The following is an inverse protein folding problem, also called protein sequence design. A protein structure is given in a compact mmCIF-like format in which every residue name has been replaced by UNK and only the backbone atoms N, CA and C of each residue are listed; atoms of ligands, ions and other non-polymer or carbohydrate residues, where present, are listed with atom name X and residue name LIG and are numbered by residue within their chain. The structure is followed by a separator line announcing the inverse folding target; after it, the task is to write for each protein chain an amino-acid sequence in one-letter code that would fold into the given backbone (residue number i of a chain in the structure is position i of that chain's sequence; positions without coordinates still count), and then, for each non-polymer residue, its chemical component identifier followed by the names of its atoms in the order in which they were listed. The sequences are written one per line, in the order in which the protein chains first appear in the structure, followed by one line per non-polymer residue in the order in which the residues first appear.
data_IF_564550964387
#
_entry.id   IF_564550964387
#
_cell.length_a   1.000
_cell.length_b   1.000
_cell.length_c   1.000
_cell.angle_alpha   90.00
_cell.angle_beta   90.00
_cell.angle_gamma   90.00
#
_symmetry.space_group_name_H-M   'P 1'
#
loop_
_entity.id
_entity.type
_entity.pdbx_description
1 polymer ?
#
# COMPACT_ATOMS: atom_id res chain seq x y z
N UNK A 1 21.81 8.79 -7.73
CA UNK A 1 20.89 8.79 -7.58
C UNK A 1 19.98 8.72 -5.92
N UNK A 2 18.88 9.00 -5.72
CA UNK A 2 18.29 9.45 -4.52
C UNK A 2 17.66 7.71 -4.15
N UNK A 3 17.80 7.33 -2.80
CA UNK A 3 16.96 6.13 -2.79
C UNK A 3 15.55 6.34 -2.03
N UNK A 4 14.74 5.79 -2.40
CA UNK A 4 13.68 5.70 -1.95
C UNK A 4 12.59 4.35 -1.67
N UNK A 5 12.27 5.00 0.35
CA UNK A 5 11.37 3.99 0.85
C UNK A 5 9.99 4.33 0.33
N UNK A 6 9.23 3.38 -0.30
CA UNK A 6 7.53 3.65 -0.41
C UNK A 6 7.06 2.30 0.53
N UNK A 7 6.35 3.20 1.22
CA UNK A 7 4.98 2.27 1.75
C UNK A 7 3.72 2.36 1.59
N UNK A 8 3.45 0.98 1.77
CA UNK A 8 1.62 0.74 0.83
C UNK A 8 0.91 -0.12 1.79
N UNK A 9 -0.17 1.08 2.19
CA UNK A 9 -1.44 0.54 3.72
C UNK A 9 -2.13 0.23 2.88
N UNK A 10 -3.09 -0.46 3.75
CA UNK A 10 -4.57 -0.46 3.36
C UNK A 10 -5.16 -1.59 4.31
N UNK A 11 -6.23 -2.04 4.13
CA UNK A 11 -7.05 -3.09 5.08
C UNK A 11 -6.60 -4.37 4.14
N UNK A 12 -7.19 -5.79 4.55
CA UNK A 12 -6.83 -6.63 4.11
C UNK A 12 -7.33 -6.79 2.71
N UNK A 13 -6.69 -7.59 1.70
CA UNK A 13 -7.34 -8.00 0.68
C UNK A 13 -8.24 -6.24 -0.43
N UNK A 14 -7.23 -5.30 -0.32
CA UNK A 14 -7.70 -4.12 -1.10
C UNK A 14 -6.98 -3.87 -2.27
N UNK A 15 -5.84 -5.01 -2.42
CA UNK A 15 -5.06 -4.96 -3.73
C UNK A 15 -3.04 -4.51 -3.85
N UNK A 16 -2.85 -4.25 -2.16
CA UNK A 16 -2.06 -3.88 -2.00
C UNK A 16 -0.49 -4.18 -2.53
N UNK A 17 -0.56 -5.49 -2.55
CA UNK A 17 -0.05 -6.53 -3.48
C UNK A 17 0.33 -6.44 -4.89
N UNK A 18 -1.04 -6.30 -5.52
CA UNK A 18 -0.91 -6.00 -6.83
C UNK A 18 -0.50 -4.88 -7.34
N UNK A 19 -0.59 -3.63 -6.74
CA UNK A 19 0.25 -2.42 -6.86
C UNK A 19 1.20 -2.66 -6.79
N UNK A 20 1.75 -3.06 -5.83
CA UNK A 20 3.20 -3.02 -5.38
C UNK A 20 3.94 -3.77 -6.51
N UNK A 21 3.33 -5.10 -6.45
CA UNK A 21 4.49 -6.20 -7.73
C UNK A 21 4.20 -5.11 -9.31
N UNK A 22 2.69 -4.73 -9.96
CA UNK A 22 3.05 -4.16 -10.86
C UNK A 22 3.92 -2.96 -10.57
N UNK A 23 3.55 -2.09 -9.71
CA UNK A 23 4.47 -0.57 -10.07
C UNK A 23 5.82 -1.13 -9.72
N UNK A 24 6.11 -2.22 -8.80
CA UNK A 24 8.01 -2.71 -9.21
C UNK A 24 8.43 -3.15 -10.09
N UNK A 25 7.63 -4.18 -11.39
CA UNK A 25 7.68 -4.43 -12.72
C UNK A 25 8.35 -3.03 -13.67
N UNK A 26 7.18 -2.25 -13.43
CA UNK A 26 6.63 -0.87 -14.43
C UNK A 26 8.60 0.26 -14.22
N UNK A 27 9.07 0.18 -12.64
CA UNK A 27 10.10 0.53 -12.45
C UNK A 27 11.49 -0.04 -12.77
N UNK A 28 11.33 -1.72 -12.94
CA UNK A 28 12.59 -2.12 -13.58
C UNK A 28 12.35 -2.00 -15.12
N UNK A 29 11.60 -2.25 -15.48
CA UNK A 29 10.99 -1.68 -17.23
C UNK A 29 12.46 -0.38 -17.69
N UNK A 30 11.84 -0.21 -16.91
CA UNK A 30 12.44 1.81 -16.56
C UNK A 30 14.01 1.88 -16.32
N UNK A 31 14.39 0.57 -15.72
CA UNK A 31 15.90 0.31 -15.13
C UNK A 31 16.29 1.11 -13.78
N UNK A 32 14.90 1.33 -12.93
CA UNK A 32 15.50 1.57 -11.85
C UNK A 32 15.35 0.18 -10.84
N UNK A 33 16.69 0.52 -10.39
CA UNK A 33 16.83 -0.76 -9.15
C UNK A 33 16.08 -0.59 -8.23
N UNK A 34 14.74 -2.63 -7.82
CA UNK A 34 13.81 -1.86 -7.47
C UNK A 34 13.58 -3.29 -6.42
N UNK A 35 13.35 -3.17 -5.23
CA UNK A 35 13.15 -4.32 -4.38
C UNK A 35 11.51 -4.35 -3.42
N UNK A 36 11.31 -5.38 -3.33
CA UNK A 36 9.51 -5.90 -2.64
C UNK A 36 9.76 -6.65 -1.30
N UNK A 37 9.42 -5.74 -0.22
CA UNK A 37 9.09 -6.40 0.97
C UNK A 37 7.77 -6.78 1.24
N UNK A 38 7.21 -7.86 1.73
CA UNK A 38 6.27 -8.16 2.42
C UNK A 38 5.87 -8.24 3.56
N UNK A 39 5.64 -7.52 4.75
CA UNK A 39 6.52 -7.89 5.94
C UNK A 39 7.62 -7.75 6.59
N UNK A 40 8.08 -8.83 7.21
CA UNK A 40 9.12 -9.11 7.45
C UNK A 40 9.98 -9.74 6.21
N UNK A 41 9.34 -10.45 5.08
CA UNK A 41 9.63 -11.13 4.26
C UNK A 41 10.18 -10.44 3.03
N UNK A 42 11.46 -10.46 2.22
CA UNK A 42 11.85 -9.94 0.45
C UNK A 42 10.91 -10.90 0.16
N UNK A 43 10.14 -10.58 -0.68
CA UNK A 43 9.64 -11.81 -1.96
C UNK A 43 10.29 -11.27 -2.86
N UNK A 44 10.70 -10.21 -3.55
CA UNK A 44 11.86 -10.35 -4.62
C UNK A 44 12.72 -8.72 -4.33
N UNK A 45 14.27 -8.65 -5.43
CA UNK A 45 14.79 -7.51 -5.65
C UNK A 45 16.14 -7.66 -5.81
N UNK A 46 17.06 -6.84 -6.29
CA UNK A 46 18.05 -6.73 -6.05
C UNK A 46 19.03 -6.48 -4.84
N UNK A 47 20.48 -7.06 -4.57
CA UNK A 47 20.73 -6.75 -3.32
C UNK A 47 21.38 -4.93 -3.37
N UNK A 48 21.35 -4.28 -4.38
CA UNK A 48 21.65 -2.92 -4.81
C UNK A 48 20.56 -2.28 -4.81
N UNK A 49 19.45 -2.25 -4.49
CA UNK A 49 17.69 -1.43 -4.94
C UNK A 49 18.14 -0.14 -4.60
N UNK A 50 17.79 0.78 -5.40
CA UNK A 50 17.55 2.15 -4.81
C UNK A 50 16.14 2.57 -4.95
N UNK A 51 15.06 1.43 -4.67
CA UNK A 51 14.03 1.70 -4.75
C UNK A 51 13.39 0.78 -3.56
N UNK A 52 13.09 0.28 -2.22
CA UNK A 52 12.49 -0.61 -0.79
C UNK A 52 11.46 -0.43 -1.42
N UNK A 53 10.25 -0.95 -1.84
CA UNK A 53 9.00 -1.32 -1.90
C UNK A 53 8.04 -2.05 -0.01
N UNK A 54 7.81 -2.02 0.32
CA UNK A 54 7.26 -2.09 1.44
C UNK A 54 5.50 -2.26 1.56
N UNK A 55 4.82 -3.27 1.53
CA UNK A 55 3.38 -3.69 2.09
C UNK A 55 3.52 -4.13 3.17
N UNK A 56 2.51 -2.93 3.69
CA UNK A 56 2.39 -3.11 5.39
C UNK A 56 1.42 -4.56 5.50
N UNK A 57 1.44 -5.57 6.73
CA UNK A 57 0.96 -6.37 6.81
C UNK A 57 0.73 -6.94 7.76
N UNK A 58 1.05 -5.84 8.68
CA UNK A 58 1.31 -5.33 10.35
C UNK A 58 -0.10 -5.89 11.23
N UNK A 59 -0.18 -6.47 11.74
CA UNK A 59 -1.45 -6.41 13.09
C UNK A 59 -1.55 -5.01 13.46
N UNK A 60 -3.06 -4.60 12.91
CA UNK A 60 -3.72 -2.93 13.42
C UNK A 60 -3.54 -3.07 14.83
N UNK A 61 -3.61 -3.78 15.90
CA UNK A 61 -3.18 -3.02 17.67
C UNK A 61 -2.20 -2.65 17.98
N UNK A 62 -1.43 -3.35 17.26
CA UNK A 62 0.07 -2.73 17.11
C UNK A 62 0.83 -2.02 16.47
N UNK A 63 0.06 -1.07 15.23
CA UNK A 63 0.36 -0.32 14.63
C UNK A 63 -0.29 1.44 15.07
N UNK A 64 0.50 1.44 16.00
CA UNK A 64 0.40 2.89 16.92
C UNK A 64 0.57 4.19 16.40
N UNK A 65 0.22 5.09 16.27
CA UNK A 65 0.64 6.68 15.74
C UNK A 65 1.58 6.99 16.07
N UNK A 66 2.59 6.68 16.93
CA UNK A 66 3.93 7.08 16.93
C UNK A 66 4.60 5.78 15.83
N UNK A 67 4.53 4.73 15.80
CA UNK A 67 5.20 3.45 15.12
C UNK A 67 4.80 3.93 13.29
N UNK A 68 3.82 4.76 13.23
CA UNK A 68 3.46 4.86 11.89
C UNK A 68 4.18 5.87 11.59
N UNK A 69 4.36 6.98 12.28
CA UNK A 69 5.42 8.25 12.16
C UNK A 69 6.91 7.82 12.21
N UNK A 70 7.38 6.79 12.74
CA UNK A 70 8.49 6.28 12.55
C UNK A 70 8.94 5.71 11.70
N UNK A 71 7.98 4.49 11.15
CA UNK A 71 8.04 4.16 10.16
C UNK A 71 8.03 4.40 8.63
N UNK A 72 7.33 5.55 8.37
CA UNK A 72 6.94 6.56 7.26
C UNK A 72 7.58 7.93 6.96
N UNK A 73 8.53 7.92 8.31
CA UNK A 73 9.57 9.04 8.10
C UNK A 73 10.40 8.79 6.66
N UNK A 74 10.80 10.16 6.14
CA UNK A 74 11.31 10.33 4.96
C UNK A 74 10.99 9.19 3.60
N UNK A 75 9.60 8.89 4.00
CA UNK A 75 9.45 7.70 2.81
C UNK A 75 8.08 8.56 2.11
N UNK A 76 7.64 7.56 0.84
CA UNK A 76 6.60 7.72 0.39
C UNK A 76 5.61 6.81 0.53
N UNK A 77 4.62 7.44 0.85
CA UNK A 77 3.12 6.27 1.60
C UNK A 77 1.92 6.32 0.40
N UNK A 78 1.25 5.50 0.64
CA UNK A 78 0.18 5.62 -0.34
C UNK A 78 -0.27 4.55 0.81
N UNK A 79 -2.27 5.08 0.77
CA UNK A 79 -3.29 4.48 1.36
C UNK A 79 -3.91 3.77 0.31
N UNK A 80 -4.28 2.54 0.22
CA UNK A 80 -5.51 1.82 -0.33
C UNK A 80 -6.77 2.15 0.33
N UNK A 81 -7.41 2.58 -0.04
CA UNK A 81 -9.00 2.21 0.83
C UNK A 81 -9.99 1.50 0.42
N UNK A 82 -10.68 0.67 0.41
CA UNK A 82 -11.89 0.05 -0.20
C UNK A 82 -12.95 0.80 -1.17
N UNK A 83 -13.09 0.66 -2.06
CA UNK A 83 -14.10 1.78 -3.00
C UNK A 83 -15.15 1.31 -2.15
N UNK A 84 -16.16 2.32 -1.83
CA UNK A 84 -18.01 1.77 -1.48
C UNK A 84 -18.40 1.14 -2.47
N UNK A 85 -18.65 0.67 -3.22
CA UNK A 85 -18.92 0.14 -4.51
C UNK A 85 -17.93 -1.70 -4.84
N UNK A 86 -17.24 -1.55 -4.24
CA UNK A 86 -15.76 -2.95 -3.91
C UNK A 86 -17.44 -3.83 -3.46
N UNK A 87 -18.31 -4.08 -2.66
CA UNK A 87 -19.55 -5.07 -2.48
C UNK A 87 -20.36 -4.94 -3.09
N UNK A 88 -20.30 -4.32 -4.54
CA UNK A 88 -21.46 -4.12 -5.39
C UNK A 88 -21.21 -5.05 -6.67
N UNK A 89 -19.90 -5.95 -6.35
CA UNK A 89 -19.79 -7.20 -7.06
C UNK A 89 -20.05 -8.27 -6.84
N UNK A 90 -21.77 -8.74 -7.17
CA UNK A 90 -22.35 -10.14 -6.68
C UNK A 90 -21.52 -11.21 -7.33
N UNK A 91 -20.56 -12.09 -7.14
CA UNK A 91 -20.51 -13.71 -6.95
C UNK A 91 -19.59 -14.50 -6.91
N UNK A 92 -19.02 -14.10 -6.29
CA UNK A 92 -17.20 -14.75 -5.84
C UNK A 92 -18.14 -15.45 -4.58
N UNK A 93 -18.78 -15.22 -3.19
CA UNK A 93 -18.93 -16.36 -2.13
C UNK A 93 -20.35 -16.36 -2.37
N UNK A 94 -20.52 -18.21 -1.68
CA UNK A 94 -21.45 -18.57 -0.99
C UNK A 94 -21.38 -18.70 0.13
N UNK A 95 -21.38 -17.37 0.42
CA UNK A 95 -21.21 -17.18 1.92
C UNK A 95 -23.14 -16.52 2.02
N UNK A 96 -23.56 -16.88 3.50
CA UNK A 96 -24.69 -15.91 4.09
C UNK A 96 -24.87 -14.35 3.82
N UNK A 97 -26.13 -14.05 3.87
CA UNK A 97 -25.86 -12.51 3.55
C UNK A 97 -25.77 -11.73 5.10
N UNK A 98 -25.86 -12.38 5.94
CA UNK A 98 -25.80 -12.08 7.34
C UNK A 98 -23.82 -12.24 7.93
N UNK A 99 -23.27 -13.17 7.39
CA UNK A 99 -21.93 -13.17 7.16
C UNK A 99 -20.93 -12.34 6.88
N UNK A 100 -21.64 -11.81 5.43
CA UNK A 100 -21.03 -11.02 4.51
C UNK A 100 -20.81 -9.58 5.14
N UNK A 101 -22.43 -9.57 5.68
CA UNK A 101 -22.31 -7.97 6.12
C UNK A 101 -21.49 -8.29 7.36
N UNK A 102 -21.04 -8.70 8.35
CA UNK A 102 -20.29 -8.86 9.45
C UNK A 102 -18.97 -8.70 8.80
N UNK A 103 -18.24 -9.65 7.85
CA UNK A 103 -17.40 -9.04 7.09
C UNK A 103 -16.74 -7.76 6.54
N UNK A 104 -17.74 -7.28 6.03
CA UNK A 104 -18.12 -5.91 5.20
C UNK A 104 -17.82 -4.59 6.51
N UNK A 105 -18.39 -4.99 7.50
CA UNK A 105 -18.29 -3.93 8.66
C UNK A 105 -16.54 -4.15 9.45
N UNK A 106 -16.29 -5.36 9.56
CA UNK A 106 -15.03 -5.49 9.97
C UNK A 106 -13.78 -4.72 9.06
N UNK A 107 -13.79 -5.51 7.90
CA UNK A 107 -12.59 -4.86 7.03
C UNK A 107 -12.85 -2.93 6.60
N UNK A 108 -14.25 -2.83 6.98
CA UNK A 108 -14.54 -1.39 6.93
C UNK A 108 -14.12 -0.61 8.25
N UNK A 109 -13.87 -1.39 9.48
CA UNK A 109 -13.76 -0.60 10.43
C UNK A 109 -11.54 -0.92 10.48
N UNK A 110 -11.36 -1.60 9.80
CA UNK A 110 -9.92 -1.96 9.86
C UNK A 110 -9.32 -0.64 8.50
N UNK A 111 -10.07 -0.65 8.01
CA UNK A 111 -9.85 0.84 6.83
C UNK A 111 -9.78 1.96 6.98
N UNK A 112 -10.66 2.51 8.13
CA UNK A 112 -10.81 3.54 9.11
C UNK A 112 -9.42 3.66 10.50
N UNK A 113 -9.49 2.32 10.88
CA UNK A 113 -8.71 2.11 12.20
C UNK A 113 -7.22 2.56 11.06
N UNK A 114 -7.34 2.11 10.44
CA UNK A 114 -5.65 2.66 9.17
C UNK A 114 -5.58 3.90 9.10
N UNK A 115 -6.84 4.52 8.64
CA UNK A 115 -6.74 5.63 8.03
C UNK A 115 -6.27 7.16 9.55
N UNK A 116 -6.94 6.33 10.27
CA UNK A 116 -7.47 7.14 11.32
C UNK A 116 -5.36 6.86 11.99
N UNK A 117 -5.11 5.91 12.51
CA UNK A 117 -3.61 5.76 12.70
C UNK A 117 -2.66 6.57 12.08
N UNK A 118 -2.79 6.34 10.66
CA UNK A 118 -1.75 7.29 9.95
C UNK A 118 -2.14 8.82 10.30
N UNK A 119 -3.08 9.33 10.39
CA UNK A 119 -3.62 10.51 10.60
C UNK A 119 -2.72 11.56 11.76
N UNK A 120 -3.49 10.05 12.99
CA UNK A 120 -2.94 10.55 14.40
C UNK A 120 -1.17 10.29 14.61
N UNK A 121 -0.97 9.64 13.66
CA UNK A 121 0.93 9.85 13.50
C UNK A 121 1.07 10.90 12.45
N UNK A 122 0.52 12.27 12.19
CA UNK A 122 0.65 13.07 10.95
C UNK A 122 1.74 12.38 10.05
N UNK A 123 1.36 11.30 9.56
CA UNK A 123 1.91 10.31 8.08
C UNK A 123 1.21 11.33 7.16
N UNK A 124 2.23 11.69 6.48
CA UNK A 124 2.23 12.45 5.14
C UNK A 124 1.71 11.21 3.61
N UNK A 125 0.79 10.78 3.94
CA UNK A 125 0.40 9.73 2.76
C UNK A 125 -0.89 10.33 1.72
N UNK A 126 -0.47 9.97 0.08
CA UNK A 126 -1.54 9.75 -0.82
C UNK A 126 -3.14 8.42 -0.76
N UNK A 127 -4.13 8.80 -0.72
CA UNK A 127 -5.32 8.38 -1.06
C UNK A 127 -5.34 7.62 -2.21
N UNK A 128 -5.44 6.14 -2.39
CA UNK A 128 -5.42 5.28 -3.78
C UNK A 128 -7.23 4.85 -3.95
N UNK A 129 -7.39 5.29 -5.34
CA UNK A 129 -8.78 5.20 -5.65
C UNK A 129 -8.81 3.88 -6.14
N UNK A 130 -7.96 2.70 -5.88
CA UNK A 130 -7.97 1.10 -6.58
C UNK A 130 -6.99 1.06 -7.23
N UNK A 131 -6.66 -0.08 -8.06
CA UNK A 131 -5.43 -1.17 -8.51
C UNK A 131 -5.11 -0.05 -10.03
N UNK A 132 -6.24 0.22 -11.01
CA UNK A 132 -5.55 0.43 -12.14
C UNK A 132 -5.22 1.55 -12.22
N UNK A 133 -5.63 2.86 -11.34
CA UNK A 133 -5.15 4.20 -11.76
C UNK A 133 -3.80 4.23 -11.05
N UNK A 134 -4.19 3.59 -9.36
CA UNK A 134 -3.18 3.64 -8.86
C UNK A 134 -1.22 3.53 -9.31
N UNK A 135 -1.08 2.38 -9.98
CA UNK A 135 0.46 2.01 -10.41
C UNK A 135 0.76 2.98 -11.37
N UNK A 136 0.40 3.43 -12.46
CA UNK A 136 0.71 5.13 -12.90
C UNK A 136 1.34 5.70 -12.47
N UNK A 137 0.43 6.31 -10.98
CA UNK A 137 0.98 7.47 -10.35
C UNK A 137 2.12 7.31 -9.39
N UNK A 138 1.92 6.23 -8.64
CA UNK A 138 3.11 5.28 -7.88
C UNK A 138 4.38 5.72 -8.25
N UNK A 139 4.28 4.84 -9.71
CA UNK A 139 5.75 4.94 -10.61
C UNK A 139 6.07 6.35 -10.85
N UNK A 140 4.83 7.32 -11.17
CA UNK A 140 5.29 8.77 -11.75
C UNK A 140 6.13 9.38 -10.11
N UNK A 141 5.66 9.33 -9.16
CA UNK A 141 5.94 9.82 -7.73
C UNK A 141 7.46 9.22 -7.28
N UNK A 142 7.68 7.76 -7.92
CA UNK A 142 8.99 7.42 -7.28
C UNK A 142 9.93 7.87 -8.34
N UNK A 143 9.78 8.06 -9.58
CA UNK A 143 10.31 8.33 -10.69
C UNK A 143 11.21 10.19 -10.74
N UNK A 144 9.82 10.56 -9.98
CA UNK A 144 10.39 12.20 -9.77
C UNK A 144 11.42 11.95 -8.43
N UNK A 145 10.60 10.93 -7.35
CA UNK A 145 11.56 11.30 -5.70
C UNK A 145 13.62 11.07 -6.22
N UNK A 146 13.33 9.77 -7.04
CA UNK A 146 14.95 9.06 -7.32
C UNK A 146 15.59 9.87 -8.29
N UNK A 147 14.58 10.95 -9.01
CA UNK A 147 15.52 11.90 -10.09
C UNK A 147 15.23 11.44 -11.50
N UNK A 148 15.07 10.50 -11.59
CA UNK A 148 14.86 9.99 -12.97
C UNK A 148 13.92 10.82 -14.21
N UNK A 149 12.86 11.38 -13.42
CA UNK A 149 11.38 12.38 -13.73
C UNK A 149 11.42 13.55 -12.95
N UNK A 150 11.31 14.74 -14.35
CA UNK A 150 11.39 16.24 -13.20
C UNK A 150 9.99 16.33 -12.83
#
# INVERSE_FOLDING_TARGET
MISATVWIFGGRDVGKTTIAMHTAAELRWMGIPTALTYGSAKLWGEPLSIVGMRIFTGFLPMFTPHKAAELCRDSLNFLILRPKYYWDNPSLCSMSQASFESLRAEWMADDELFERTLRAGHVAYKTLPGVRASVAYVVDKIAQRVGVRK
#
